data_IF_050183211975
#
_entry.id   IF_050183211975
#
_cell.length_a   1.000
_cell.length_b   1.000
_cell.length_c   1.000
_cell.angle_alpha   90.00
_cell.angle_beta   90.00
_cell.angle_gamma   90.00
#
_symmetry.space_group_name_H-M   'P 1'
#
loop_
_entity.id
_entity.type
_entity.pdbx_description
1 polymer ?
#
# COMPACT_ATOMS: atom_id res chain seq x y z
N UNK A 1 -5.87 6.52 14.27
CA UNK A 1 -6.72 7.08 13.70
C UNK A 1 -5.95 6.88 12.33
N UNK A 2 -4.90 7.89 12.34
CA UNK A 2 -3.77 8.07 11.23
C UNK A 2 -3.28 6.98 10.48
N UNK A 3 -2.48 5.96 11.57
CA UNK A 3 -2.52 4.84 10.46
C UNK A 3 -3.29 4.21 9.84
N UNK A 4 -4.43 4.23 9.91
CA UNK A 4 -5.26 3.29 9.05
C UNK A 4 -5.54 4.15 7.49
N UNK A 5 -5.57 5.75 7.66
CA UNK A 5 -5.80 6.90 6.72
C UNK A 5 -3.89 6.84 5.92
N UNK A 6 -2.97 6.19 6.59
CA UNK A 6 -1.72 5.97 5.83
C UNK A 6 -1.70 5.04 4.94
N UNK A 7 -2.17 3.46 5.63
CA UNK A 7 -2.74 2.04 4.69
C UNK A 7 -3.56 2.87 3.29
N UNK A 8 -4.43 3.45 4.02
CA UNK A 8 -5.63 3.01 2.79
C UNK A 8 -5.19 4.16 1.14
N UNK A 9 -4.64 5.51 1.79
CA UNK A 9 -4.04 6.33 0.70
C UNK A 9 -2.89 5.63 0.09
N UNK A 10 -1.97 4.98 1.10
CA UNK A 10 -1.19 3.97 0.32
C UNK A 10 -1.32 3.53 -0.73
N UNK A 11 -2.17 2.38 -0.65
CA UNK A 11 -3.10 1.20 -1.77
C UNK A 11 -3.59 2.31 -2.81
N UNK A 12 -4.74 3.51 -2.31
CA UNK A 12 -5.49 4.22 -3.82
C UNK A 12 -4.16 4.78 -4.34
N UNK A 13 -3.47 4.91 -3.70
CA UNK A 13 -2.19 5.90 -5.08
C UNK A 13 -1.78 4.65 -5.48
N UNK A 14 -1.39 3.81 -5.50
CA UNK A 14 -0.55 2.79 -6.17
C UNK A 14 -1.42 2.35 -7.19
N UNK A 15 -2.87 2.15 -7.04
CA UNK A 15 -4.07 1.78 -8.46
C UNK A 15 -3.99 3.20 -8.85
N UNK A 16 -4.31 4.46 -8.13
CA UNK A 16 -4.16 5.64 -9.28
C UNK A 16 -2.95 5.61 -10.08
N UNK A 17 -2.28 5.54 -9.39
CA UNK A 17 -0.29 5.22 -10.25
C UNK A 17 -0.62 4.98 -11.49
N UNK A 18 -1.64 3.40 -11.21
CA UNK A 18 -1.48 2.32 -12.37
C UNK A 18 -2.03 2.65 -13.61
N UNK A 19 -3.82 3.05 -13.23
CA UNK A 19 -4.52 3.70 -13.67
C UNK A 19 -4.21 4.79 -15.08
N UNK A 20 -3.39 5.54 -14.23
CA UNK A 20 -2.90 6.60 -14.57
C UNK A 20 -1.35 6.94 -15.95
N UNK A 21 -1.20 5.26 -15.99
CA UNK A 21 0.01 5.21 -16.24
C UNK A 21 1.52 5.85 -15.93
N UNK A 22 1.35 6.26 -15.02
CA UNK A 22 2.15 6.83 -14.08
C UNK A 22 3.29 5.72 -13.28
N UNK A 23 2.65 4.58 -13.14
CA UNK A 23 3.53 3.15 -12.96
C UNK A 23 3.23 2.34 -13.88
N UNK A 24 4.44 1.39 -13.75
CA UNK A 24 4.30 -0.07 -14.18
C UNK A 24 3.52 -1.21 -13.48
N UNK A 25 3.06 -2.36 -14.26
CA UNK A 25 2.30 -3.10 -13.57
C UNK A 25 3.34 -3.98 -13.07
N UNK A 26 4.52 -4.39 -13.58
CA UNK A 26 5.51 -5.11 -12.82
C UNK A 26 6.24 -4.51 -11.25
N UNK A 27 6.28 -3.10 -11.50
CA UNK A 27 6.77 -3.11 -10.48
C UNK A 27 5.70 -2.62 -9.03
N UNK A 28 4.49 -2.08 -9.11
CA UNK A 28 2.99 -2.69 -8.50
C UNK A 28 2.92 -3.83 -7.99
N UNK A 29 2.93 -5.01 -8.90
CA UNK A 29 3.10 -6.14 -8.38
C UNK A 29 3.95 -7.08 -7.65
N UNK A 30 5.02 -6.20 -8.18
CA UNK A 30 6.08 -6.99 -7.34
C UNK A 30 6.48 -6.07 -5.96
N UNK A 31 5.94 -4.98 -5.51
CA UNK A 31 6.22 -4.32 -4.36
C UNK A 31 4.87 -5.27 -3.24
N UNK A 32 3.67 -5.14 -4.22
CA UNK A 32 2.64 -5.72 -2.79
C UNK A 32 2.95 -7.69 -2.92
N UNK A 33 3.62 -8.12 -3.86
CA UNK A 33 4.65 -9.48 -3.41
C UNK A 33 5.45 -9.89 -2.53
N UNK A 34 6.47 -8.59 -2.06
CA UNK A 34 7.00 -8.31 -1.40
C UNK A 34 6.85 -8.05 -0.04
N UNK A 35 5.17 -7.41 -0.14
CA UNK A 35 4.44 -7.52 1.29
C UNK A 35 3.69 -8.53 2.23
N UNK A 36 3.56 -9.34 0.71
CA UNK A 36 2.34 -10.62 0.92
C UNK A 36 3.26 -11.73 1.05
N UNK A 37 4.39 -11.97 0.71
CA UNK A 37 5.35 -12.68 0.73
C UNK A 37 4.73 -14.56 0.06
N UNK A 38 4.77 -15.20 1.16
CA UNK A 38 4.58 -16.82 0.81
C UNK A 38 2.84 -16.94 1.16
N UNK A 39 2.29 -15.87 1.65
CA UNK A 39 0.83 -16.00 1.87
C UNK A 39 -0.17 -15.19 0.72
N UNK A 40 0.02 -15.64 -0.20
CA UNK A 40 -0.29 -15.79 -1.27
C UNK A 40 -1.97 -16.75 -1.73
N UNK A 41 -2.99 -16.19 -1.96
CA UNK A 41 -3.78 -17.38 -2.04
C UNK A 41 -3.62 -18.45 -3.31
N UNK A 42 -4.22 -19.35 -3.37
CA UNK A 42 -4.29 -20.23 -4.61
C UNK A 42 -5.40 -19.89 -5.69
N UNK A 43 -5.79 -19.01 -5.51
CA UNK A 43 -6.37 -18.01 -6.79
C UNK A 43 -5.93 -17.18 -7.62
N UNK A 44 -4.54 -16.55 -6.68
CA UNK A 44 -3.51 -15.54 -7.52
C UNK A 44 -2.59 -16.58 -8.02
N UNK A 45 -2.29 -17.86 -7.48
CA UNK A 45 -1.30 -19.16 -7.87
C UNK A 45 -1.56 -19.41 -9.32
N UNK A 46 -2.80 -19.94 -9.48
CA UNK A 46 -3.75 -20.10 -10.61
C UNK A 46 -3.80 -19.20 -11.66
N UNK A 47 -3.42 -18.07 -11.76
CA UNK A 47 -3.68 -17.08 -12.71
C UNK A 47 -2.45 -17.02 -13.31
N UNK A 48 -2.28 -17.38 -15.05
CA UNK A 48 -1.12 -17.37 -15.64
C UNK A 48 -0.77 -15.83 -15.88
N UNK A 49 -0.07 -15.92 -17.07
CA UNK A 49 0.43 -14.49 -17.58
C UNK A 49 -0.27 -13.61 -18.94
N UNK A 50 -1.46 -14.79 -19.21
CA UNK A 50 -2.76 -13.75 -20.08
C UNK A 50 -3.38 -13.44 -19.57
N UNK A 51 -3.72 -13.96 -18.36
CA UNK A 51 -4.37 -13.53 -17.11
C UNK A 51 -4.93 -11.72 -17.00
N UNK A 52 -6.05 -11.38 -16.58
CA UNK A 52 -6.24 -10.29 -16.22
C UNK A 52 -5.36 -9.29 -15.26
N UNK A 53 -4.46 -8.40 -15.62
CA UNK A 53 -3.78 -7.72 -14.64
C UNK A 53 -4.73 -7.22 -13.67
N UNK A 54 -5.69 -6.60 -13.89
CA UNK A 54 -6.67 -5.76 -12.66
C UNK A 54 -7.09 -6.89 -11.73
N UNK A 55 -7.25 -8.24 -12.26
CA UNK A 55 -7.42 -9.48 -11.09
C UNK A 55 -6.73 -9.76 -9.86
N UNK A 56 -5.41 -9.86 -10.83
CA UNK A 56 -4.19 -10.29 -9.96
C UNK A 56 -3.96 -8.97 -8.99
N UNK A 57 -4.09 -7.90 -9.05
CA UNK A 57 -3.83 -6.66 -8.21
C UNK A 57 -5.21 -6.48 -7.34
N UNK A 58 -6.26 -6.83 -7.82
CA UNK A 58 -7.58 -7.25 -6.07
C UNK A 58 -7.20 -8.23 -5.42
N UNK A 59 -6.73 -9.45 -6.18
CA UNK A 59 -6.24 -10.01 -5.05
C UNK A 59 -4.88 -9.70 -4.15
N UNK A 60 -4.16 -9.16 -5.10
CA UNK A 60 -2.71 -8.91 -3.79
C UNK A 60 -2.90 -7.74 -3.23
N UNK A 61 -4.16 -7.27 -3.51
CA UNK A 61 -4.55 -5.63 -2.95
C UNK A 61 -5.56 -6.18 -1.36
N UNK A 62 -6.34 -7.35 -1.60
CA UNK A 62 -7.10 -7.50 -0.36
C UNK A 62 -5.91 -8.16 0.58
N UNK A 63 -4.66 -9.01 0.41
CA UNK A 63 -4.03 -9.55 0.87
C UNK A 63 -3.32 -8.19 1.56
N UNK A 64 -2.71 -7.13 0.79
CA UNK A 64 -2.18 -6.56 1.25
C UNK A 64 -2.52 -5.55 2.38
N UNK A 65 -3.93 -5.10 2.38
CA UNK A 65 -4.69 -4.74 3.53
C UNK A 65 -4.64 -5.44 4.73
N UNK A 66 -4.88 -6.84 4.41
CA UNK A 66 -5.15 -7.78 5.69
C UNK A 66 -3.39 -7.88 6.41
N UNK A 67 -2.19 -7.61 5.52
CA UNK A 67 -1.24 -7.59 5.97
C UNK A 67 -0.73 -6.84 6.62
N UNK A 68 -1.36 -4.99 6.23
CA UNK A 68 -0.95 -3.94 6.77
C UNK A 68 -1.79 -3.65 8.24
N UNK A 69 -3.22 -3.85 8.41
CA UNK A 69 -3.98 -3.73 8.89
C UNK A 69 -3.42 -5.03 10.31
N UNK A 70 -2.49 -5.94 10.41
CA UNK A 70 -2.29 -7.07 11.07
C UNK A 70 -0.94 -6.35 11.72
N UNK A 71 -0.33 -6.05 10.79
CA UNK A 71 1.20 -5.18 11.35
C UNK A 71 0.97 -3.89 12.02
N UNK A 72 -0.18 -3.10 11.37
CA UNK A 72 -0.75 -2.19 12.32
C UNK A 72 -1.16 -2.30 13.69
N UNK A 73 -1.76 -3.55 13.84
CA UNK A 73 -2.33 -3.76 15.23
C UNK A 73 -1.48 -4.63 15.98
N UNK A 74 -0.61 -5.54 15.47
CA UNK A 74 0.56 -5.79 16.06
C UNK A 74 1.21 -4.71 16.55
N UNK A 75 1.80 -3.61 15.96
CA UNK A 75 2.51 -2.74 16.20
C UNK A 75 1.70 -1.42 17.56
N UNK A 76 0.47 -1.51 17.27
CA UNK A 76 -0.19 -0.77 18.59
C UNK A 76 -0.18 -1.82 19.80
N UNK A 77 -0.24 -2.95 20.13
CA UNK A 77 -0.07 -4.05 20.69
C UNK A 77 1.11 -4.05 21.70
N UNK A 78 2.48 -4.08 20.88
CA UNK A 78 3.43 -3.43 21.20
C UNK A 78 4.07 -2.28 22.02
N UNK A 79 3.54 -1.59 21.44
CA UNK A 79 3.21 0.22 21.65
C UNK A 79 2.24 0.70 22.42
N UNK A 80 1.48 -0.68 23.30
CA UNK A 80 0.46 0.03 24.15
C UNK A 80 0.66 0.82 25.09
N UNK A 81 1.01 0.48 26.19
CA UNK A 81 1.80 1.23 27.10
C UNK A 81 2.52 2.59 26.94
N UNK A 82 3.46 2.93 26.19
CA UNK A 82 3.89 3.76 25.58
C UNK A 82 2.67 5.00 24.89
N UNK A 83 1.71 4.36 24.31
CA UNK A 83 0.53 4.99 24.13
C UNK A 83 -0.33 5.93 24.87
N UNK A 84 -0.56 4.69 25.87
CA UNK A 84 -1.65 5.03 27.01
C UNK A 84 -0.51 6.18 28.42
N UNK A 85 0.51 6.24 28.11
CA UNK A 85 1.41 7.09 28.88
C UNK A 85 1.38 8.02 28.17
N UNK A 86 1.14 8.73 26.88
CA UNK A 86 1.08 9.77 25.69
C UNK A 86 2.42 9.49 25.63
N UNK A 87 3.83 8.75 25.62
CA UNK A 87 5.18 8.91 25.31
C UNK A 87 5.51 8.60 23.88
N UNK A 88 4.53 7.80 23.10
CA UNK A 88 4.94 7.37 21.95
C UNK A 88 5.61 8.46 21.17
N UNK A 89 6.78 8.07 20.45
CA UNK A 89 7.30 9.17 19.65
C UNK A 89 7.25 8.82 18.04
N UNK A 90 7.05 9.79 17.30
CA UNK A 90 6.45 9.13 15.57
C UNK A 90 5.06 8.69 15.60
N UNK A 91 4.81 7.93 14.20
CA UNK A 91 3.75 7.88 14.34
C UNK A 91 3.62 6.12 14.18
N UNK A 92 2.56 5.54 14.81
CA UNK A 92 2.11 4.39 14.82
C UNK A 92 3.08 3.07 13.60
N UNK A 93 2.73 3.86 12.32
CA UNK A 93 3.10 2.95 11.25
C UNK A 93 4.52 3.31 11.13
N UNK A 94 5.47 4.07 11.64
CA UNK A 94 7.03 4.02 12.02
C UNK A 94 7.25 2.85 12.96
N UNK A 95 6.40 2.13 13.65
CA UNK A 95 6.51 0.97 14.66
C UNK A 95 6.12 -0.31 13.96
N UNK A 96 5.62 -0.27 12.81
CA UNK A 96 5.60 -1.63 12.15
C UNK A 96 6.72 -1.90 11.97
N UNK A 97 6.44 -3.12 11.40
CA UNK A 97 7.94 -3.84 10.64
C UNK A 97 7.81 -4.43 9.51
N UNK A 98 9.48 -4.58 9.65
CA UNK A 98 9.44 -5.54 7.97
C UNK A 98 9.07 -4.94 6.51
N UNK A 99 8.43 -5.20 5.74
CA UNK A 99 7.59 -5.08 4.68
C UNK A 99 6.41 -4.42 4.52
N UNK A 100 5.64 -4.46 5.83
CA UNK A 100 4.77 -3.17 5.84
C UNK A 100 5.36 -1.87 5.88
N UNK A 101 6.12 -1.54 6.77
CA UNK A 101 6.55 -0.55 7.31
C UNK A 101 7.41 0.32 5.73
N UNK A 102 8.02 -0.35 4.67
CA UNK A 102 8.63 0.00 3.81
C UNK A 102 7.41 0.12 2.72
N UNK A 103 5.80 -0.52 2.69
CA UNK A 103 5.32 -0.35 1.97
C UNK A 103 4.29 1.08 2.06
N UNK A 104 4.31 1.39 3.06
CA UNK A 104 3.86 2.58 3.75
C UNK A 104 4.84 3.97 3.44
N UNK A 105 5.65 3.56 4.03
CA UNK A 105 6.78 4.68 3.90
C UNK A 105 7.99 5.10 2.62
N UNK A 106 7.56 4.17 1.77
CA UNK A 106 8.22 4.27 0.39
C UNK A 106 7.95 5.55 -0.32
N UNK A 107 9.13 6.86 -0.39
CA UNK A 107 8.75 7.96 -1.08
C UNK A 107 8.39 7.57 -2.72
N UNK A 108 7.49 8.47 -2.82
CA UNK A 108 6.20 8.05 -3.57
C UNK A 108 6.80 9.16 -5.10
N UNK A 109 7.69 8.99 -5.91
CA UNK A 109 8.36 9.71 -6.68
C UNK A 109 6.94 10.36 -7.64
N UNK A 110 5.87 9.77 -7.86
CA UNK A 110 4.85 10.34 -8.58
C UNK A 110 3.83 11.17 -7.93
N UNK A 111 4.18 11.36 -6.17
CA UNK A 111 3.26 12.53 -5.71
C UNK A 111 3.01 13.94 -6.06
N UNK A 112 4.83 14.14 -6.39
CA UNK A 112 4.91 15.54 -6.66
C UNK A 112 4.51 15.63 -8.16
N UNK A 113 3.95 14.91 -8.80
CA UNK A 113 3.59 14.75 -10.58
C UNK A 113 1.97 14.69 -10.50
N UNK A 114 1.64 14.51 -9.41
CA UNK A 114 -0.15 15.06 -9.50
C UNK A 114 -0.81 16.36 -9.70
N UNK A 115 0.22 17.22 -9.08
CA UNK A 115 0.17 18.42 -9.46
C UNK A 115 -0.12 19.30 -10.06
N UNK A 116 0.73 18.51 -11.52
CA UNK A 116 1.20 19.40 -12.53
C UNK A 116 0.25 18.89 -14.09
N UNK A 117 -0.21 17.55 -13.74
CA UNK A 117 -0.75 16.74 -14.95
C UNK A 117 -2.61 16.78 -14.74
N UNK A 118 -3.08 16.96 -13.28
CA UNK A 118 -4.75 16.57 -13.14
C UNK A 118 -5.02 18.56 -13.49
N UNK A 119 -4.34 19.37 -13.57
CA UNK A 119 -4.65 20.73 -14.22
C UNK A 119 -5.13 20.54 -15.79
N UNK A 120 -4.18 19.66 -16.13
CA UNK A 120 -4.58 20.09 -17.75
C UNK A 120 -5.55 18.79 -18.20
N UNK A 121 -5.95 18.30 -17.55
CA UNK A 121 -7.01 17.72 -17.85
C UNK A 121 -8.03 17.84 -17.74
N UNK A 122 -8.68 18.79 -16.81
CA UNK A 122 -9.78 19.59 -16.42
C UNK A 122 -9.90 20.52 -17.04
N UNK A 123 -9.51 20.95 -17.85
CA UNK A 123 -9.80 22.30 -19.25
C UNK A 123 -10.64 21.94 -20.40
N UNK A 124 -10.74 20.89 -20.60
CA UNK A 124 -11.35 20.57 -21.90
C UNK A 124 -12.42 19.38 -21.78
N UNK A 125 -13.80 19.29 -21.09
CA UNK A 125 -14.92 19.06 -21.05
C UNK A 125 -15.57 20.23 -20.49
#
# INVERSE_FOLDING_TARGET
MEAADDICYGLIDLEDGLEMELLDYAEVEALLLGLVGDDLPETYRQLGPGDSRRRKLAILRGKAIEHLTNAAARAFVEQQHGLLAGQLQGDLVEHMHGPAKACVFRPRPWRGRRSSRTSARRCMK
#
